data_IF_987973562388
#
_entry.id   IF_987973562388
#
_cell.length_a   1.000
_cell.length_b   1.000
_cell.length_c   1.000
_cell.angle_alpha   90.00
_cell.angle_beta   90.00
_cell.angle_gamma   90.00
#
_symmetry.space_group_name_H-M   'P 1'
#
loop_
_entity.id
_entity.type
_entity.pdbx_description
1 polymer ?
#
# COMPACT_ATOMS: atom_id res chain seq x y z
N UNK A 1 10.96 14.80 19.71
CA UNK A 1 11.13 13.95 19.44
C UNK A 1 12.00 13.42 20.17
N UNK A 2 11.91 11.99 21.59
CA UNK A 2 12.55 11.44 21.52
C UNK A 2 13.50 10.75 20.67
N UNK A 3 15.07 10.86 21.25
CA UNK A 3 15.92 9.74 20.58
C UNK A 3 15.87 8.72 20.56
N UNK A 4 14.81 7.66 20.14
CA UNK A 4 14.50 6.03 20.30
C UNK A 4 15.79 5.58 19.16
N UNK A 5 16.50 4.54 19.99
CA UNK A 5 17.62 3.76 19.29
C UNK A 5 16.73 2.67 18.39
N UNK A 6 16.93 2.02 17.70
CA UNK A 6 16.56 0.94 17.05
C UNK A 6 17.09 -0.02 16.70
N UNK A 7 17.40 -1.05 17.44
CA UNK A 7 18.83 -2.12 16.82
C UNK A 7 18.60 -2.67 15.43
N UNK A 8 17.59 -3.04 15.13
CA UNK A 8 16.86 -3.71 14.15
C UNK A 8 15.70 -3.77 13.87
N UNK A 9 14.98 -3.34 12.42
CA UNK A 9 13.85 -3.36 12.21
C UNK A 9 13.40 -3.90 10.99
N UNK A 10 12.72 -5.28 11.09
CA UNK A 10 12.12 -5.97 9.65
C UNK A 10 11.00 -5.94 9.59
N UNK A 11 10.35 -5.68 7.97
CA UNK A 11 9.23 -6.01 8.01
C UNK A 11 8.62 -6.95 6.88
N UNK A 12 7.99 -7.88 7.19
CA UNK A 12 7.31 -8.88 6.20
C UNK A 12 5.76 -8.07 5.78
N UNK A 13 5.41 -7.86 4.00
CA UNK A 13 4.15 -7.49 4.07
C UNK A 13 3.62 -8.18 2.78
N UNK A 14 2.14 -8.81 3.01
CA UNK A 14 1.66 -9.73 2.29
C UNK A 14 0.21 -9.16 1.95
N UNK A 15 -0.28 -9.68 0.69
CA UNK A 15 -1.18 -8.89 0.28
C UNK A 15 -2.35 -9.89 -0.43
N UNK A 16 -3.27 -9.88 -0.30
CA UNK A 16 -4.44 -11.25 -0.99
C UNK A 16 -4.83 -10.40 -2.34
N UNK A 17 -4.19 -10.93 -3.38
CA UNK A 17 -5.12 -10.37 -4.72
C UNK A 17 -5.25 -11.22 -5.30
N UNK A 18 -6.86 -10.72 -5.97
CA UNK A 18 -7.66 -11.52 -6.69
C UNK A 18 -8.11 -11.11 -7.89
N UNK A 19 -8.12 -11.87 -9.03
CA UNK A 19 -7.85 -11.65 -10.49
C UNK A 19 -8.79 -12.77 -11.01
N UNK A 20 -10.06 -12.41 -12.02
CA UNK A 20 -11.03 -13.37 -12.43
C UNK A 20 -11.44 -12.83 -13.95
N UNK A 21 -12.12 -13.68 -14.61
CA UNK A 21 -12.66 -12.98 -16.03
C UNK A 21 -11.96 -13.03 -17.13
N UNK A 22 -12.39 -12.85 -18.24
CA UNK A 22 -11.91 -12.42 -19.88
C UNK A 22 -11.68 -10.79 -20.22
N UNK A 23 -10.56 -10.32 -20.48
CA UNK A 23 -10.40 -9.26 -21.34
C UNK A 23 -10.84 -9.03 -22.37
N UNK A 24 -10.91 -10.03 -23.30
CA UNK A 24 -11.73 -10.41 -24.41
C UNK A 24 -13.32 -9.90 -24.24
N UNK A 25 -13.49 -10.55 -23.62
CA UNK A 25 -15.35 -10.54 -23.03
C UNK A 25 -15.82 -9.83 -22.33
N UNK A 26 -14.82 -8.81 -21.84
CA UNK A 26 -15.07 -7.71 -20.77
C UNK A 26 -15.60 -8.46 -19.33
N UNK A 27 -15.12 -9.41 -18.90
CA UNK A 27 -15.59 -9.59 -17.84
C UNK A 27 -14.43 -9.39 -16.49
N UNK A 28 -13.49 -8.85 -16.49
CA UNK A 28 -12.26 -8.57 -15.65
C UNK A 28 -12.95 -8.16 -14.20
N UNK A 29 -12.70 -9.17 -13.24
CA UNK A 29 -12.92 -8.14 -12.32
C UNK A 29 -11.74 -8.70 -11.18
N UNK A 30 -11.08 -7.71 -10.65
CA UNK A 30 -10.16 -7.91 -9.51
C UNK A 30 -9.92 -6.83 -8.48
N UNK A 31 -9.24 -7.50 -7.67
CA UNK A 31 -9.15 -6.37 -6.28
C UNK A 31 -8.02 -7.14 -5.13
N UNK A 32 -7.81 -6.21 -4.11
CA UNK A 32 -7.32 -6.72 -2.67
C UNK A 32 -8.10 -7.00 -1.92
N UNK A 33 -8.07 -8.16 -1.18
CA UNK A 33 -9.49 -8.52 0.03
C UNK A 33 -8.62 -7.75 1.43
N UNK A 34 -7.09 -8.31 1.56
CA UNK A 34 -6.24 -7.75 2.66
C UNK A 34 -4.98 -7.40 2.46
N UNK A 35 -4.28 -6.69 2.59
CA UNK A 35 -2.70 -6.15 3.83
C UNK A 35 -2.84 -6.36 4.78
N UNK A 36 -1.48 -7.13 4.95
CA UNK A 36 -0.97 -7.76 6.12
C UNK A 36 0.42 -7.21 6.19
N UNK A 37 0.54 -6.47 7.28
CA UNK A 37 2.47 -6.02 7.92
C UNK A 37 2.35 -6.82 9.15
N UNK A 38 3.76 -7.50 8.88
CA UNK A 38 4.57 -7.85 10.45
C UNK A 38 6.06 -7.27 10.14
N UNK A 39 5.89 -6.56 11.45
CA UNK A 39 6.54 -5.67 12.10
C UNK A 39 7.73 -6.61 13.14
N UNK A 40 8.85 -6.85 13.05
CA UNK A 40 10.06 -7.02 14.11
C UNK A 40 10.53 -6.26 14.19
N UNK A 41 10.82 -5.83 15.34
CA UNK A 41 11.65 -4.22 16.19
C UNK A 41 12.26 -4.82 17.12
N UNK A 42 13.52 -4.91 17.23
CA UNK A 42 14.75 -5.05 18.38
C UNK A 42 14.93 -3.42 19.22
N UNK A 43 15.05 -3.36 20.55
CA UNK A 43 15.05 -1.91 20.72
C UNK A 43 15.31 -2.46 22.25
N UNK A 44 16.02 -1.34 23.13
CA UNK A 44 15.66 -1.66 24.77
C UNK A 44 15.34 -0.73 25.43
N UNK A 45 14.64 0.36 24.43
CA UNK A 45 13.85 1.28 24.88
C UNK A 45 12.19 0.39 25.38
N UNK A 46 11.28 1.25 26.30
CA UNK A 46 10.03 0.76 26.74
C UNK A 46 9.18 0.77 25.38
N UNK A 47 7.92 -0.33 25.80
CA UNK A 47 7.08 -0.84 24.61
C UNK A 47 6.22 0.79 24.23
N UNK A 48 6.21 1.58 25.15
CA UNK A 48 5.39 2.44 25.21
C UNK A 48 5.81 4.01 24.14
N UNK A 49 7.14 3.88 24.12
CA UNK A 49 8.00 4.40 23.31
C UNK A 49 8.15 4.22 21.93
N UNK A 50 8.57 2.75 21.77
CA UNK A 50 8.73 2.34 20.91
C UNK A 50 7.54 2.01 19.63
N UNK A 51 5.65 2.04 20.51
CA UNK A 51 4.63 2.18 20.37
C UNK A 51 4.39 3.52 19.21
N UNK A 52 4.57 4.78 20.24
CA UNK A 52 4.49 5.71 19.04
C UNK A 52 5.37 5.73 17.58
N UNK A 53 6.59 5.45 18.25
CA UNK A 53 7.45 5.41 16.75
C UNK A 53 6.99 4.74 15.17
N UNK A 54 6.23 3.23 16.06
CA UNK A 54 5.66 2.48 14.91
C UNK A 54 4.06 3.20 14.57
N UNK A 55 3.34 3.56 15.16
CA UNK A 55 2.56 4.60 15.05
C UNK A 55 2.59 5.68 14.00
N UNK A 56 3.70 6.42 14.38
CA UNK A 56 4.28 7.44 13.48
C UNK A 56 4.40 6.54 11.82
N UNK A 57 5.61 5.65 11.67
CA UNK A 57 6.20 5.06 11.04
C UNK A 57 4.68 4.62 9.87
N UNK A 58 3.55 4.22 10.65
CA UNK A 58 2.19 3.38 9.73
C UNK A 58 1.52 4.79 9.25
N UNK A 59 1.75 6.15 9.81
CA UNK A 59 0.60 7.23 9.50
C UNK A 59 1.53 7.83 8.35
N UNK A 60 2.91 7.87 8.26
CA UNK A 60 3.84 7.92 7.61
C UNK A 60 3.90 6.99 5.84
N UNK A 61 3.53 5.83 5.85
CA UNK A 61 3.77 5.10 4.81
C UNK A 61 2.91 5.65 3.73
N UNK A 62 3.32 6.14 2.94
CA UNK A 62 2.80 6.42 1.96
C UNK A 62 2.40 5.04 1.11
N UNK A 63 2.91 3.90 0.94
CA UNK A 63 2.11 2.64 0.21
C UNK A 63 1.24 2.22 1.35
N UNK A 64 0.98 2.48 2.73
CA UNK A 64 -0.34 2.06 3.19
C UNK A 64 -1.75 2.81 2.99
N UNK A 65 -1.01 4.57 2.67
CA UNK A 65 -2.40 5.33 2.56
C UNK A 65 -2.52 4.74 1.22
N UNK A 66 -1.69 4.63 -0.03
CA UNK A 66 -1.83 4.36 -1.40
C UNK A 66 -3.29 3.24 -1.31
N UNK A 67 -2.82 1.92 -0.44
CA UNK A 67 -4.00 0.71 -0.48
C UNK A 67 -5.42 1.40 0.26
N UNK A 68 -5.32 2.62 1.23
CA UNK A 68 -6.15 2.63 2.29
C UNK A 68 -7.07 3.81 1.30
N UNK A 69 -6.89 4.32 -0.12
CA UNK A 69 -7.77 5.25 -0.73
C UNK A 69 -7.88 5.40 -1.87
N UNK A 70 -9.36 4.76 -2.78
CA UNK A 70 -9.86 4.71 -4.21
C UNK A 70 -9.29 6.23 -4.65
N UNK A 71 -8.70 6.21 -5.57
CA UNK A 71 -8.59 7.65 -6.51
C UNK A 71 -8.74 7.49 -7.34
N UNK A 72 -9.25 8.48 -8.53
CA UNK A 72 -9.78 8.70 -9.81
C UNK A 72 -8.11 7.86 -11.00
N UNK A 73 -9.03 6.84 -10.98
CA UNK A 73 -7.78 6.39 -12.11
C UNK A 73 -8.51 7.59 -13.29
N UNK A 74 -7.36 8.20 -14.39
CA UNK A 74 -7.64 8.73 -15.75
C UNK A 74 -6.79 8.43 -16.68
N UNK A 75 -7.35 7.75 -17.78
CA UNK A 75 -6.29 7.05 -19.30
C UNK A 75 -6.51 8.24 -20.41
N UNK A 76 -5.47 8.65 -20.55
CA UNK A 76 -5.38 9.28 -21.89
C UNK A 76 -4.89 8.17 -23.16
N UNK A 77 -5.73 8.23 -23.78
CA UNK A 77 -5.47 7.85 -24.85
C UNK A 77 -4.71 8.53 -26.37
N UNK A 78 -3.93 8.49 -26.76
CA UNK A 78 -3.83 9.08 -28.38
C UNK A 78 -3.61 7.93 -29.29
N UNK A 79 -4.48 8.10 -30.27
CA UNK A 79 -4.81 7.38 -31.32
C UNK A 79 -4.45 8.01 -32.88
N UNK A 80 -3.61 7.76 -33.25
CA UNK A 80 -3.10 8.14 -34.59
C UNK A 80 -3.05 9.87 -34.46
N UNK A 81 -2.81 10.67 -33.53
CA UNK A 81 -2.57 11.86 -33.40
C UNK A 81 -3.39 12.72 -32.87
N UNK A 82 -3.94 11.84 -32.44
CA UNK A 82 -5.55 12.99 -32.19
C UNK A 82 -5.82 11.76 -30.26
N UNK A 83 -6.46 12.73 -29.36
CA UNK A 83 -6.70 12.46 -28.14
C UNK A 83 -8.44 12.03 -27.78
N UNK A 84 -8.35 10.67 -27.45
CA UNK A 84 -9.80 9.98 -27.55
C UNK A 84 -9.67 9.59 -26.22
N UNK A 85 -10.95 9.53 -25.51
CA UNK A 85 -11.58 9.14 -24.41
C UNK A 85 -11.74 7.92 -24.53
N UNK A 86 -11.35 6.40 -23.85
CA UNK A 86 -11.41 5.56 -23.84
C UNK A 86 -12.40 5.22 -22.22
N UNK A 87 -12.67 5.58 -22.01
CA UNK A 87 -13.05 5.37 -20.66
C UNK A 87 -15.10 6.17 -20.97
#
# INVERSE_FOLDING_TARGET
>A
MKEIGISSAKVHVEMDYYLKGSVMDGTVENGITEVRSYFNVNSDHSTEDLMEVIQLAKKGCFAENLVKTAVPLKSICTLNGSEINIE
#
